data_IF_558488604997
#
_entry.id   IF_558488604997
#
_cell.length_a   1.000
_cell.length_b   1.000
_cell.length_c   1.000
_cell.angle_alpha   90.00
_cell.angle_beta   90.00
_cell.angle_gamma   90.00
#
_symmetry.space_group_name_H-M   'P 1'
#
loop_
_entity.id
_entity.type
_entity.pdbx_description
1 polymer ?
#
# COMPACT_ATOMS: atom_id res chain seq x y z
N UNK A 1 -35.99 -47.25 -15.20
CA UNK A 1 -35.15 -47.76 -15.85
C UNK A 1 -35.12 -47.46 -17.37
N UNK A 2 -34.53 -46.79 -17.89
CA UNK A 2 -34.08 -46.54 -19.39
C UNK A 2 -34.60 -47.75 -20.12
N UNK A 3 -35.08 -48.37 -21.14
CA UNK A 3 -35.02 -49.05 -22.04
C UNK A 3 -33.80 -49.34 -22.52
N UNK A 4 -33.63 -50.52 -23.11
CA UNK A 4 -31.84 -50.87 -23.67
C UNK A 4 -31.98 -50.08 -24.82
N UNK A 5 -30.67 -49.40 -25.11
CA UNK A 5 -30.73 -48.69 -26.70
C UNK A 5 -29.77 -49.85 -27.23
N UNK A 6 -30.59 -49.75 -28.40
CA UNK A 6 -29.91 -50.71 -29.11
C UNK A 6 -28.36 -50.57 -29.48
N UNK A 7 -27.13 -51.48 -29.29
CA UNK A 7 -25.93 -51.63 -29.90
C UNK A 7 -25.66 -51.10 -31.49
N UNK A 8 -24.96 -50.10 -31.61
CA UNK A 8 -24.97 -50.27 -32.94
C UNK A 8 -23.47 -50.57 -33.61
N UNK A 9 -23.41 -51.78 -34.37
CA UNK A 9 -22.07 -52.14 -34.35
C UNK A 9 -21.02 -51.62 -35.71
N UNK A 10 -20.56 -51.78 -35.67
CA UNK A 10 -19.38 -51.24 -36.95
C UNK A 10 -20.07 -51.60 -38.25
N UNK A 11 -20.50 -52.97 -38.21
CA UNK A 11 -20.97 -53.35 -39.69
C UNK A 11 -22.09 -53.12 -39.60
N UNK A 12 -23.62 -52.86 -38.89
CA UNK A 12 -24.68 -51.74 -39.12
C UNK A 12 -24.52 -50.66 -39.89
N UNK A 13 -22.88 -49.93 -39.34
CA UNK A 13 -22.52 -48.54 -40.07
C UNK A 13 -22.38 -48.36 -41.21
N UNK A 14 -21.37 -49.67 -41.28
CA UNK A 14 -20.84 -50.01 -42.96
C UNK A 14 -22.06 -50.31 -43.65
N UNK A 15 -23.13 -51.21 -43.38
CA UNK A 15 -23.92 -51.30 -44.32
C UNK A 15 -25.08 -50.03 -44.72
N UNK A 16 -25.38 -49.14 -43.83
CA UNK A 16 -26.00 -48.29 -44.10
C UNK A 16 -25.19 -47.45 -44.96
N UNK A 17 -23.70 -46.71 -44.78
CA UNK A 17 -22.86 -45.95 -45.73
C UNK A 17 -22.77 -46.57 -46.67
N UNK A 18 -22.74 -48.00 -47.10
CA UNK A 18 -22.50 -48.23 -48.59
C UNK A 18 -23.74 -48.37 -49.20
N UNK A 19 -25.29 -48.66 -48.62
CA UNK A 19 -26.14 -48.16 -48.92
C UNK A 19 -26.92 -47.09 -49.13
N UNK A 20 -26.43 -45.95 -48.50
CA UNK A 20 -26.09 -44.52 -48.92
C UNK A 20 -25.54 -44.12 -50.00
N UNK A 21 -24.94 -45.23 -51.02
CA UNK A 21 -23.79 -44.60 -52.25
C UNK A 21 -22.28 -44.42 -52.06
N UNK A 22 -21.82 -44.11 -50.63
CA UNK A 22 -20.65 -43.88 -49.94
C UNK A 22 -19.74 -45.45 -50.47
N UNK A 23 -18.84 -45.17 -50.59
CA UNK A 23 -17.35 -45.81 -51.54
C UNK A 23 -17.09 -46.43 -50.34
N UNK A 24 -16.65 -47.81 -50.95
CA UNK A 24 -16.38 -49.05 -49.58
C UNK A 24 -15.44 -48.67 -48.90
N UNK A 25 -14.44 -48.55 -49.49
CA UNK A 25 -13.30 -47.84 -48.55
C UNK A 25 -12.99 -46.40 -47.90
N UNK A 26 -14.20 -45.72 -48.02
CA UNK A 26 -14.60 -44.36 -47.41
C UNK A 26 -15.79 -44.72 -46.25
N UNK A 27 -16.63 -45.67 -46.75
CA UNK A 27 -17.56 -46.25 -45.70
C UNK A 27 -16.65 -47.07 -44.58
N UNK A 28 -15.70 -47.88 -44.80
CA UNK A 28 -15.00 -48.70 -43.85
C UNK A 28 -14.46 -47.59 -43.15
N UNK A 29 -13.66 -46.66 -43.42
CA UNK A 29 -12.83 -46.12 -42.83
C UNK A 29 -13.47 -44.92 -41.77
N UNK A 30 -14.91 -44.70 -42.20
CA UNK A 30 -15.97 -43.84 -41.53
C UNK A 30 -16.43 -44.93 -40.07
N UNK A 31 -17.38 -45.85 -40.39
CA UNK A 31 -17.42 -46.63 -39.35
C UNK A 31 -16.60 -47.55 -38.68
N UNK A 32 -15.39 -47.52 -39.12
CA UNK A 32 -14.74 -47.91 -38.13
C UNK A 32 -14.20 -46.54 -36.79
N UNK A 33 -13.95 -45.53 -37.61
CA UNK A 33 -13.83 -44.13 -36.83
C UNK A 33 -15.22 -43.68 -35.96
N UNK A 34 -16.45 -44.35 -36.35
CA UNK A 34 -17.64 -44.06 -35.58
C UNK A 34 -17.46 -45.40 -34.37
N UNK A 35 -17.10 -46.33 -34.67
CA UNK A 35 -17.42 -47.17 -33.61
C UNK A 35 -16.36 -47.14 -32.97
N UNK A 36 -14.95 -46.61 -32.74
CA UNK A 36 -14.15 -46.64 -32.22
C UNK A 36 -14.11 -45.29 -31.65
N UNK A 37 -15.45 -44.30 -31.43
CA UNK A 37 -15.06 -42.87 -30.96
C UNK A 37 -14.13 -42.23 -31.59
N UNK A 38 -13.63 -42.05 -32.48
CA UNK A 38 -12.43 -41.54 -32.43
C UNK A 38 -12.77 -40.19 -33.83
N UNK A 39 -11.79 -38.75 -32.55
CA UNK A 39 -12.36 -37.57 -33.08
C UNK A 39 -11.45 -37.51 -34.54
N UNK A 40 -12.43 -37.06 -35.44
CA UNK A 40 -12.00 -36.33 -36.70
C UNK A 40 -10.84 -35.51 -36.43
N UNK A 41 -10.06 -35.04 -37.53
CA UNK A 41 -9.23 -33.51 -37.07
C UNK A 41 -10.15 -32.29 -36.65
N UNK A 42 -11.26 -32.01 -37.32
CA UNK A 42 -12.13 -31.06 -37.87
C UNK A 42 -12.85 -31.08 -35.57
N UNK A 43 -13.11 -32.24 -35.04
CA UNK A 43 -13.41 -32.09 -33.38
C UNK A 43 -12.17 -31.68 -32.80
N UNK A 44 -10.75 -32.07 -33.14
CA UNK A 44 -9.21 -31.49 -32.39
C UNK A 44 -9.18 -30.33 -32.56
N UNK A 45 -10.07 -29.34 -33.77
CA UNK A 45 -10.17 -28.60 -34.06
C UNK A 45 -10.73 -27.44 -33.26
N UNK A 46 -11.80 -28.13 -33.15
CA UNK A 46 -12.98 -27.22 -32.45
C UNK A 46 -12.70 -27.12 -30.57
N UNK A 47 -12.17 -28.07 -30.49
CA UNK A 47 -11.71 -28.30 -28.87
C UNK A 47 -10.97 -27.33 -28.51
N UNK A 48 -9.66 -27.20 -29.67
CA UNK A 48 -8.30 -26.39 -29.44
C UNK A 48 -9.23 -25.06 -29.72
N UNK A 49 -9.94 -24.79 -30.07
CA UNK A 49 -10.41 -23.21 -30.16
C UNK A 49 -11.13 -22.97 -28.77
N UNK A 50 -11.68 -23.87 -28.39
CA UNK A 50 -12.13 -23.32 -27.43
C UNK A 50 -11.89 -23.52 -26.18
N UNK A 51 -10.52 -24.20 -25.83
CA UNK A 51 -9.86 -24.00 -25.10
C UNK A 51 -8.82 -22.83 -24.86
N UNK A 52 -8.47 -22.71 -26.10
CA UNK A 52 -7.25 -21.06 -26.68
C UNK A 52 -8.63 -20.30 -26.05
N UNK A 53 -10.02 -20.10 -26.24
CA UNK A 53 -10.51 -18.88 -25.81
C UNK A 53 -10.96 -19.17 -24.08
N UNK A 54 -11.34 -19.88 -24.12
CA UNK A 54 -11.23 -20.55 -21.99
C UNK A 54 -9.96 -20.07 -21.56
N UNK A 55 -8.73 -20.64 -22.24
CA UNK A 55 -7.52 -20.01 -21.10
C UNK A 55 -7.23 -18.17 -21.51
N UNK A 56 -7.37 -17.40 -22.19
CA UNK A 56 -7.17 -16.53 -23.03
C UNK A 56 -8.29 -15.42 -21.94
N UNK A 57 -9.58 -16.26 -22.02
CA UNK A 57 -10.56 -15.71 -20.53
C UNK A 57 -9.84 -15.34 -19.32
N UNK A 58 -9.20 -16.92 -18.97
CA UNK A 58 -8.66 -17.03 -17.41
C UNK A 58 -7.86 -15.99 -17.53
N UNK A 59 -6.67 -15.86 -18.70
CA UNK A 59 -5.51 -14.86 -18.63
C UNK A 59 -5.61 -13.22 -18.41
N UNK A 60 -6.86 -12.63 -18.88
CA UNK A 60 -7.67 -11.76 -19.01
C UNK A 60 -8.48 -11.36 -17.76
N UNK A 61 -8.71 -12.28 -17.32
CA UNK A 61 -9.64 -12.16 -15.56
C UNK A 61 -8.67 -11.96 -15.08
N UNK A 62 -7.11 -13.24 -14.80
CA UNK A 62 -6.12 -12.91 -13.80
C UNK A 62 -5.43 -11.27 -13.56
N UNK A 63 -5.27 -11.05 -14.81
CA UNK A 63 -4.41 -10.06 -15.28
C UNK A 63 -5.30 -8.55 -14.33
N UNK A 64 -6.46 -8.46 -14.85
CA UNK A 64 -7.55 -7.75 -14.09
C UNK A 64 -7.51 -7.39 -12.27
N UNK A 65 -8.12 -8.82 -12.18
CA UNK A 65 -7.54 -9.36 -10.56
C UNK A 65 -6.42 -8.94 -10.03
N UNK A 66 -5.53 -8.98 -10.53
CA UNK A 66 -3.48 -8.35 -10.12
C UNK A 66 -3.57 -6.44 -10.55
N UNK A 67 -4.20 -5.88 -11.42
CA UNK A 67 -4.28 -4.43 -11.65
C UNK A 67 -4.97 -4.18 -10.50
N UNK A 68 -5.98 -4.68 -9.88
CA UNK A 68 -7.46 -4.06 -9.39
C UNK A 68 -6.63 -4.47 -7.73
N UNK A 69 -6.00 -5.60 -7.42
CA UNK A 69 -4.96 -5.52 -6.50
C UNK A 69 -4.22 -4.74 -5.93
N UNK A 70 -3.01 -4.56 -7.12
CA UNK A 70 -1.76 -3.41 -7.16
C UNK A 70 -2.87 -2.50 -6.78
N UNK A 71 -3.61 -1.39 -7.37
CA UNK A 71 -4.77 -0.49 -7.45
C UNK A 71 -4.64 -0.30 -5.91
N UNK A 72 -5.32 -1.12 -5.33
CA UNK A 72 -6.04 -1.01 -3.84
C UNK A 72 -5.01 -0.79 -2.97
N UNK A 73 -3.56 -2.01 -3.32
CA UNK A 73 -2.46 -1.30 -2.19
C UNK A 73 -1.82 -0.23 -2.88
N UNK A 74 -1.64 0.31 -3.85
CA UNK A 74 -1.00 1.59 -4.00
C UNK A 74 -2.08 2.84 -2.87
N UNK A 75 -3.77 2.78 -3.10
CA UNK A 75 -4.52 3.80 -2.53
C UNK A 75 -4.31 3.36 -0.89
N UNK A 76 -4.16 1.98 -0.22
CA UNK A 76 -3.54 1.76 1.34
C UNK A 76 -2.30 2.39 1.55
N UNK A 77 -1.13 2.58 0.52
CA UNK A 77 -0.16 2.68 0.77
C UNK A 77 -0.07 4.43 1.17
N UNK A 78 -0.67 5.24 -0.19
CA UNK A 78 -0.84 6.65 -0.32
C UNK A 78 -1.79 7.26 0.82
N UNK A 79 -2.86 6.43 1.81
CA UNK A 79 -3.31 6.92 3.00
C UNK A 79 -2.51 6.89 3.79
N UNK A 80 -1.56 6.04 4.05
CA UNK A 80 -0.96 5.44 5.17
C UNK A 80 -0.14 6.63 5.07
N UNK A 81 1.25 7.01 3.82
CA UNK A 81 1.67 8.23 3.61
C UNK A 81 0.86 9.43 4.20
N UNK A 82 0.23 9.82 3.76
CA UNK A 82 -0.96 10.48 4.39
C UNK A 82 -1.47 11.38 5.46
N UNK A 83 -1.98 10.02 6.23
CA UNK A 83 -2.08 9.52 7.79
C UNK A 83 -0.69 10.20 8.92
N UNK A 84 0.73 9.48 8.36
CA UNK A 84 2.07 9.78 9.11
C UNK A 84 2.26 11.55 8.39
N UNK A 85 2.72 12.21 7.45
CA UNK A 85 2.64 13.29 7.27
C UNK A 85 1.58 14.34 8.12
N UNK A 86 0.75 13.99 8.11
CA UNK A 86 -0.34 15.16 8.91
C UNK A 86 0.20 14.37 10.72
N UNK A 87 0.95 13.58 11.19
CA UNK A 87 1.19 13.11 12.33
C UNK A 87 2.45 13.90 12.68
N UNK A 88 3.08 13.86 11.88
CA UNK A 88 4.51 14.64 12.05
C UNK A 88 4.38 15.87 11.91
N UNK A 89 3.46 16.56 10.75
CA UNK A 89 3.29 18.29 11.25
C UNK A 89 2.46 18.67 12.45
N UNK A 90 1.70 17.48 13.07
CA UNK A 90 1.07 18.15 14.38
C UNK A 90 2.00 18.40 15.35
N UNK A 91 3.04 17.08 15.29
CA UNK A 91 4.43 16.54 16.35
C UNK A 91 5.26 18.12 16.16
N UNK A 92 5.40 18.27 14.66
CA UNK A 92 6.21 19.54 14.74
C UNK A 92 5.82 20.75 15.17
N UNK A 93 4.36 21.10 15.12
CA UNK A 93 3.71 22.18 15.49
C UNK A 93 3.99 22.31 16.96
N UNK A 94 3.25 21.60 17.52
CA UNK A 94 3.55 21.14 19.29
C UNK A 94 4.58 21.53 19.72
N UNK A 95 6.02 20.94 18.87
CA UNK A 95 7.33 21.03 19.47
C UNK A 95 7.98 22.48 19.62
N UNK A 96 7.31 23.09 18.00
CA UNK A 96 7.70 24.87 18.00
C UNK A 96 6.87 25.30 18.80
N UNK A 97 5.57 25.55 19.43
CA UNK A 97 5.12 25.63 20.21
C UNK A 97 5.62 25.35 21.94
N UNK A 98 6.32 24.66 22.32
CA UNK A 98 6.56 24.15 22.98
C UNK A 98 8.23 24.67 23.12
N UNK A 99 8.62 25.01 22.14
CA UNK A 99 10.17 25.78 22.50
C UNK A 99 9.66 27.30 22.19
N UNK A 100 8.71 28.08 21.69
CA UNK A 100 8.57 29.42 21.94
C UNK A 100 7.75 29.55 23.80
N UNK A 101 7.30 28.76 24.20
CA UNK A 101 7.11 28.87 25.33
C UNK A 101 8.60 29.04 26.52
N UNK A 102 8.81 27.71 26.25
CA UNK A 102 10.39 28.00 26.89
C UNK A 102 11.26 29.48 26.37
N UNK A 103 10.99 29.70 25.43
CA UNK A 103 12.05 31.05 24.99
C UNK A 103 12.09 32.22 25.15
N UNK A 104 10.18 32.19 26.00
CA UNK A 104 9.68 33.35 26.61
C UNK A 104 10.04 33.15 28.18
N UNK A 105 9.99 31.93 28.97
CA UNK A 105 10.03 32.05 29.99
C UNK A 105 11.86 32.25 30.27
N UNK A 106 12.39 31.86 29.32
CA UNK A 106 14.11 32.35 29.54
C UNK A 106 14.04 33.79 29.26
N UNK A 107 13.45 34.67 28.56
CA UNK A 107 13.49 35.58 28.45
C UNK A 107 13.02 36.55 29.92
N UNK A 108 11.96 35.99 30.12
CA UNK A 108 11.88 36.51 31.23
C UNK A 108 12.66 36.38 32.64
N UNK A 109 13.31 35.05 32.56
CA UNK A 109 14.58 34.85 33.79
C UNK A 109 15.56 35.65 33.43
N UNK A 110 15.95 35.85 31.98
CA UNK A 110 17.28 36.91 31.88
C UNK A 110 16.73 38.41 32.69
N UNK A 111 16.01 38.92 32.01
CA UNK A 111 15.20 40.78 32.54
C UNK A 111 15.09 40.58 34.18
N UNK A 112 14.14 39.23 34.72
CA UNK A 112 14.56 39.42 36.45
C UNK A 112 16.00 39.53 36.75
N UNK A 113 17.15 38.33 36.25
CA UNK A 113 18.72 38.69 36.72
C UNK A 113 19.59 40.06 36.65
N UNK A 114 18.61 40.72 35.21
CA UNK A 114 19.33 41.67 35.10
C UNK A 114 18.30 42.93 36.43
N UNK A 115 17.22 42.90 36.32
CA UNK A 115 16.58 43.67 37.74
C UNK A 115 17.65 42.97 39.22
N UNK A 116 17.91 42.36 38.61
CA UNK A 116 18.32 41.80 40.59
C UNK A 116 19.69 42.21 40.63
N UNK A 117 20.54 42.42 39.29
CA UNK A 117 21.72 42.68 39.07
C UNK A 117 22.49 44.65 39.32
N UNK A 118 21.43 45.28 39.11
CA UNK A 118 21.30 46.56 39.44
C UNK A 118 20.78 46.85 40.51
N UNK A 119 19.75 46.33 40.90
CA UNK A 119 19.08 46.73 42.63
C UNK A 119 20.59 45.95 43.60
N UNK A 120 21.30 45.02 43.19
CA UNK A 120 22.63 44.33 43.99
C UNK A 120 23.69 45.58 43.87
N UNK A 121 23.71 46.43 42.44
CA UNK A 121 24.82 47.46 42.54
C UNK A 121 24.21 48.95 43.26
N UNK A 122 22.38 49.11 42.95
CA UNK A 122 22.55 50.17 44.13
C UNK A 122 22.67 50.16 45.56
N UNK A 123 22.22 48.47 45.92
CA UNK A 123 22.65 48.54 47.25
C UNK A 123 24.26 49.09 47.65
N UNK A 124 25.02 48.23 46.76
CA UNK A 124 26.49 48.24 46.93
C UNK A 124 27.30 49.92 46.90
N UNK A 125 26.30 50.61 46.12
CA UNK A 125 26.84 52.40 46.03
C UNK A 125 26.41 52.55 47.66
N UNK A 126 25.73 52.18 47.68
CA UNK A 126 24.53 52.60 48.91
C UNK A 126 26.10 52.43 50.33
N UNK A 127 25.93 51.13 50.35
CA UNK A 127 27.44 50.55 51.60
C UNK A 127 28.26 51.60 51.13
N UNK A 128 29.07 51.80 50.06
CA UNK A 128 30.56 52.15 49.68
C UNK A 128 30.02 53.61 50.29
N UNK A 129 29.12 54.43 49.56
CA UNK A 129 29.42 55.71 50.41
C UNK A 129 28.79 55.78 51.55
N UNK A 130 28.34 55.20 52.29
CA UNK A 130 28.20 55.14 53.81
C UNK A 130 29.89 54.80 54.45
N UNK A 131 30.48 54.05 53.93
CA UNK A 131 31.73 53.35 54.24
C UNK A 131 32.89 54.56 54.15
N UNK A 132 32.56 55.32 52.69
CA UNK A 132 33.59 56.37 52.68
C UNK A 132 33.32 57.65 53.96
N UNK A 133 31.86 57.80 54.59
CA UNK A 133 31.65 59.02 55.52
C UNK A 133 32.22 58.68 56.13
N UNK A 134 32.03 57.20 56.58
CA UNK A 134 32.36 56.66 57.95
C UNK A 134 34.24 56.93 58.02
N UNK A 135 35.45 56.53 57.19
CA UNK A 135 36.17 56.70 56.59
C UNK A 135 36.37 58.17 57.15
N UNK A 136 36.02 59.35 56.44
CA UNK A 136 36.21 60.34 56.59
C UNK A 136 36.52 60.92 58.07
N UNK A 137 35.04 60.48 58.68
CA UNK A 137 34.90 60.76 60.34
C UNK A 137 36.08 60.23 61.26
N UNK A 138 36.07 59.20 60.99
CA UNK A 138 37.57 58.66 61.59
C UNK A 138 38.57 59.36 61.51
N UNK A 139 39.25 59.47 60.12
CA UNK A 139 39.95 60.44 59.93
C UNK A 139 40.05 61.71 60.78
N UNK A 140 39.17 62.68 60.48
CA UNK A 140 38.85 63.74 61.18
C UNK A 140 39.26 64.06 62.70
N UNK A 141 38.70 62.40 63.30
CA UNK A 141 38.29 62.68 64.87
C UNK A 141 40.01 61.87 65.08
N UNK A 142 40.65 60.94 64.21
CA UNK A 142 41.88 60.30 65.09
C UNK A 142 43.41 60.98 64.28
N UNK A 143 43.13 61.54 62.95
CA UNK A 143 44.50 62.21 62.19
C UNK A 143 44.59 61.40 60.87
#
# INVERSE_FOLDING_TARGET
MGLPQPVITRQMVLSELIKAGINQEIAEDLAYRYYKNELTHKDIEYLKENFDIKLEKVEVGLKADIKASHSDLDNKIDTKFTELDNKIDKVETSLKSDIASVSNEVALVRKDMEINKMELNSQLIKITSKLESSSKLHYWMFG
#
